data_IF_084266067047
#
_entry.id   IF_084266067047
#
_cell.length_a   1.000
_cell.length_b   1.000
_cell.length_c   1.000
_cell.angle_alpha   90.00
_cell.angle_beta   90.00
_cell.angle_gamma   90.00
#
_symmetry.space_group_name_H-M   'P 1'
#
loop_
_entity.id
_entity.type
_entity.pdbx_description
1 polymer ?
#
# COMPACT_ATOMS: atom_id res chain seq x y z
N UNK A 1 9.23 64.34 13.87
CA UNK A 1 9.42 62.75 14.35
C UNK A 1 8.39 61.59 13.78
N UNK A 2 8.48 60.59 12.85
CA UNK A 2 7.62 60.05 12.38
C UNK A 2 8.29 58.47 12.64
N UNK A 3 7.20 57.79 13.55
CA UNK A 3 7.34 56.50 13.90
C UNK A 3 6.80 55.79 12.95
N UNK A 4 7.61 54.55 13.14
CA UNK A 4 7.69 53.58 11.92
C UNK A 4 7.13 52.15 12.60
N UNK A 5 5.85 51.95 12.42
CA UNK A 5 4.93 51.04 13.12
C UNK A 5 5.73 49.69 12.19
N UNK A 6 6.62 48.98 12.94
CA UNK A 6 6.68 47.46 12.08
C UNK A 6 5.71 46.34 12.47
N UNK A 7 4.96 45.88 11.69
CA UNK A 7 3.96 45.16 11.90
C UNK A 7 4.68 43.32 12.02
N UNK A 8 4.95 43.16 12.15
CA UNK A 8 5.21 41.19 12.52
C UNK A 8 4.24 40.40 12.02
N UNK A 9 4.02 40.34 11.15
CA UNK A 9 3.30 39.21 10.52
C UNK A 9 4.03 37.35 10.89
N UNK A 10 3.49 37.43 12.12
CA UNK A 10 3.90 35.78 12.45
C UNK A 10 3.33 34.32 11.18
N UNK A 11 3.69 34.41 10.19
CA UNK A 11 3.59 32.83 9.43
C UNK A 11 3.46 31.84 10.64
N UNK A 12 2.25 31.55 10.92
CA UNK A 12 2.00 30.08 11.71
C UNK A 12 2.10 29.25 10.91
N UNK A 13 2.71 28.34 10.32
CA UNK A 13 3.13 26.84 9.63
C UNK A 13 2.23 25.97 10.08
N UNK A 14 0.90 26.09 9.87
CA UNK A 14 0.04 24.73 9.96
C UNK A 14 1.02 23.92 9.32
N UNK A 15 1.35 22.74 10.19
CA UNK A 15 1.66 21.55 9.43
C UNK A 15 0.44 20.79 9.76
N UNK A 16 -0.16 20.39 8.64
CA UNK A 16 -0.95 19.53 8.73
C UNK A 16 -0.32 18.09 8.68
N UNK A 17 -0.91 17.21 9.93
CA UNK A 17 -0.13 16.14 9.88
C UNK A 17 -1.21 15.37 9.44
N UNK A 18 -1.26 14.71 8.34
CA UNK A 18 -2.15 13.51 7.89
C UNK A 18 -2.58 11.97 9.06
N UNK A 19 -2.82 12.69 10.17
CA UNK A 19 -3.46 11.63 11.29
C UNK A 19 -4.64 10.97 10.49
N UNK A 20 -4.23 9.65 9.80
CA UNK A 20 -5.27 8.27 9.48
C UNK A 20 -6.08 8.50 11.06
N UNK A 21 -7.50 9.12 10.76
CA UNK A 21 -8.56 9.43 11.88
C UNK A 21 -8.74 7.64 11.74
N UNK A 22 -8.59 7.07 13.09
CA UNK A 22 -9.21 5.58 13.27
C UNK A 22 -10.69 6.00 14.31
N UNK A 23 -11.10 7.25 14.66
CA UNK A 23 -11.96 7.85 15.57
C UNK A 23 -13.48 7.71 14.54
N UNK A 24 -13.15 7.89 13.45
CA UNK A 24 -14.48 7.50 12.48
C UNK A 24 -14.63 6.21 11.45
N UNK A 25 -14.04 4.88 12.50
CA UNK A 25 -14.06 3.65 12.07
C UNK A 25 -15.42 3.10 12.83
N UNK A 26 -16.51 2.74 12.10
CA UNK A 26 -17.77 1.87 12.75
C UNK A 26 -17.57 0.53 12.33
N UNK A 27 -16.52 -0.31 12.39
CA UNK A 27 -16.33 -1.36 12.37
C UNK A 27 -16.36 -2.19 13.89
N UNK A 28 -16.36 -2.97 14.29
CA UNK A 28 -16.53 -3.78 15.54
C UNK A 28 -15.35 -4.42 15.85
N UNK A 29 -14.49 -3.87 17.31
CA UNK A 29 -13.02 -4.58 17.56
C UNK A 29 -12.43 -4.40 17.25
N UNK A 30 -11.16 -5.10 16.74
CA UNK A 30 -9.92 -4.89 16.19
C UNK A 30 -9.94 -4.33 14.65
N UNK A 31 -11.10 -4.70 13.96
CA UNK A 31 -10.99 -4.87 12.80
C UNK A 31 -10.76 -3.16 12.05
N UNK A 32 -10.97 -2.58 13.12
CA UNK A 32 -10.44 -0.54 12.29
C UNK A 32 -9.06 -0.49 12.52
N UNK A 33 -8.59 -1.28 13.59
CA UNK A 33 -6.70 -1.62 13.17
C UNK A 33 -6.37 -2.34 12.06
N UNK A 34 -7.18 -3.23 11.71
CA UNK A 34 -6.69 -4.30 11.24
C UNK A 34 -7.12 -3.62 9.41
N UNK A 35 -8.41 -2.88 9.35
CA UNK A 35 -8.45 -1.70 7.89
C UNK A 35 -7.47 -0.78 7.92
N UNK A 36 -6.89 0.03 8.39
CA UNK A 36 -6.23 0.71 8.39
C UNK A 36 -4.45 0.40 8.43
N UNK A 37 -3.95 -0.81 8.96
CA UNK A 37 -2.69 -1.58 8.59
C UNK A 37 -3.22 -2.13 7.09
N UNK A 38 -4.43 -2.76 6.59
CA UNK A 38 -4.31 -3.13 5.48
C UNK A 38 -4.59 -1.94 4.22
N UNK A 39 -4.50 -0.79 4.14
CA UNK A 39 -4.84 0.32 3.50
C UNK A 39 -3.40 1.00 3.75
N UNK A 40 -2.52 1.12 4.55
CA UNK A 40 -1.17 1.55 4.62
C UNK A 40 -0.53 0.40 3.54
N UNK A 41 -0.38 -1.27 4.10
CA UNK A 41 0.27 -2.00 3.23
C UNK A 41 0.20 -2.13 1.54
N UNK A 42 -1.46 -1.93 1.27
CA UNK A 42 -1.99 -1.73 0.39
C UNK A 42 -1.57 -0.44 -0.80
N UNK A 43 -1.18 0.87 -0.09
CA UNK A 43 -0.30 1.76 -0.10
C UNK A 43 0.76 1.54 -0.74
N UNK A 44 2.12 0.86 0.12
CA UNK A 44 2.96 0.47 -0.17
C UNK A 44 3.16 -0.30 -1.20
N UNK A 45 2.30 -1.21 -1.28
CA UNK A 45 2.74 -2.14 -2.59
C UNK A 45 2.50 -1.51 -3.97
N UNK A 46 1.48 -0.73 -3.28
CA UNK A 46 1.24 0.43 -4.96
C UNK A 46 2.49 1.56 -5.50
N UNK A 47 3.17 2.08 -4.09
CA UNK A 47 4.05 2.96 -4.69
C UNK A 47 5.54 2.15 -5.15
N UNK A 48 5.59 0.70 -4.22
CA UNK A 48 6.48 0.50 -5.23
C UNK A 48 6.46 -0.68 -6.67
N UNK A 49 5.20 -0.98 -6.65
CA UNK A 49 4.40 -1.08 -7.75
C UNK A 49 5.21 0.23 -9.09
N UNK A 50 4.14 1.28 -8.98
CA UNK A 50 4.68 2.03 -9.44
C UNK A 50 5.95 2.25 -9.81
N UNK A 51 6.93 2.33 -8.91
CA UNK A 51 8.17 2.81 -8.91
C UNK A 51 8.63 1.49 -10.26
N UNK A 52 8.65 0.61 -9.95
CA UNK A 52 8.88 -0.62 -10.48
C UNK A 52 8.54 -0.11 -12.44
N UNK A 53 7.26 0.18 -12.50
CA UNK A 53 6.66 0.52 -13.50
C UNK A 53 7.21 1.62 -14.29
N UNK A 54 7.72 2.70 -13.61
CA UNK A 54 8.22 3.78 -13.61
C UNK A 54 9.81 3.66 -14.67
N UNK A 55 10.60 2.92 -13.80
CA UNK A 55 11.39 2.00 -14.58
C UNK A 55 11.74 1.43 -15.38
N UNK A 56 11.12 0.40 -15.26
CA UNK A 56 10.68 -0.43 -17.34
C UNK A 56 10.25 1.12 -18.08
N UNK A 57 9.55 1.71 -18.03
CA UNK A 57 8.84 3.13 -19.00
C UNK A 57 10.54 3.91 -19.30
N UNK A 58 11.02 3.96 -18.26
CA UNK A 58 12.53 4.92 -18.42
C UNK A 58 13.54 4.38 -19.19
N UNK A 59 13.61 2.75 -19.26
CA UNK A 59 14.52 2.17 -19.66
C UNK A 59 15.37 1.65 -18.60
N UNK A 60 15.40 1.81 -17.81
CA UNK A 60 16.66 1.60 -16.45
C UNK A 60 16.50 0.05 -16.30
N UNK A 61 15.54 -0.55 -16.77
CA UNK A 61 15.92 -1.58 -15.92
C UNK A 61 16.21 -2.75 -17.25
N UNK A 62 15.86 -2.27 -18.42
CA UNK A 62 16.16 -3.00 -19.92
C UNK A 62 17.48 -3.08 -20.37
N UNK A 63 18.21 -1.86 -19.68
CA UNK A 63 19.46 -1.37 -19.93
C UNK A 63 20.83 -2.44 -19.02
N UNK A 64 19.58 -2.87 -18.14
CA UNK A 64 20.41 -3.76 -17.23
C UNK A 64 20.01 -5.30 -17.63
N UNK A 65 19.49 -5.91 -18.48
CA UNK A 65 18.71 -6.92 -19.10
C UNK A 65 18.90 -6.54 -20.19
N UNK A 66 19.17 -8.16 -21.20
CA UNK A 66 18.38 -7.77 -22.99
C UNK A 66 16.97 -8.00 -23.06
N UNK A 67 16.19 -7.57 -21.73
CA UNK A 67 14.84 -7.61 -21.79
C UNK A 67 14.34 -6.80 -22.99
N UNK A 68 12.92 -6.90 -23.91
CA UNK A 68 12.75 -5.79 -24.04
C UNK A 68 11.38 -5.46 -22.98
N UNK A 69 11.77 -3.88 -22.71
CA UNK A 69 10.57 -2.88 -21.85
C UNK A 69 9.20 -3.19 -21.44
N UNK A 70 8.93 -3.61 -23.02
CA UNK A 70 7.53 -3.70 -23.44
C UNK A 70 7.15 -5.13 -22.81
N UNK A 71 8.08 -6.62 -22.91
CA UNK A 71 7.40 -7.66 -22.42
C UNK A 71 7.84 -7.86 -20.77
N UNK A 72 8.80 -6.90 -20.37
CA UNK A 72 8.74 -6.98 -18.98
C UNK A 72 7.85 -6.23 -18.34
N UNK A 73 7.05 -5.31 -18.95
CA UNK A 73 6.04 -4.59 -18.67
C UNK A 73 4.66 -5.29 -18.37
N UNK A 74 4.52 -6.01 -19.74
CA UNK A 74 3.61 -6.97 -19.91
C UNK A 74 3.59 -7.78 -19.02
N UNK A 75 4.37 -8.85 -18.39
CA UNK A 75 5.07 -9.65 -17.76
C UNK A 75 4.63 -9.14 -16.44
N UNK A 76 5.06 -8.27 -15.88
CA UNK A 76 4.96 -7.86 -14.52
C UNK A 76 3.70 -7.69 -14.19
N UNK A 77 2.75 -6.95 -15.02
CA UNK A 77 1.29 -6.86 -15.27
C UNK A 77 0.64 -7.69 -14.82
N UNK A 78 0.55 -8.89 -15.74
CA UNK A 78 0.03 -10.22 -15.67
C UNK A 78 0.27 -11.18 -14.04
N UNK A 79 2.14 -10.79 -13.90
CA UNK A 79 1.97 -11.23 -12.50
C UNK A 79 1.34 -10.81 -11.64
N UNK A 80 1.08 -9.34 -11.78
CA UNK A 80 0.47 -8.65 -10.42
C UNK A 80 -0.77 -9.25 -10.32
N UNK A 81 -1.88 -9.25 -11.52
CA UNK A 81 -3.10 -9.70 -11.72
C UNK A 81 -2.88 -10.68 -11.10
N UNK A 82 -2.58 -12.05 -11.33
CA UNK A 82 -2.69 -13.29 -11.00
C UNK A 82 -2.41 -13.25 -9.29
N UNK A 83 -1.47 -12.45 -9.44
CA UNK A 83 -0.88 -12.72 -7.68
C UNK A 83 -2.62 -12.25 -6.76
N UNK A 84 -3.30 -10.47 -7.27
CA UNK A 84 -4.19 -10.40 -6.73
C UNK A 84 -5.45 -11.57 -7.06
N UNK A 85 -5.56 -12.02 -7.70
CA UNK A 85 -6.45 -13.41 -8.13
C UNK A 85 -5.98 -14.49 -6.87
N UNK A 86 -4.95 -14.81 -6.74
CA UNK A 86 -4.62 -15.95 -5.60
C UNK A 86 -4.79 -15.17 -3.83
N UNK A 87 -3.68 -14.21 -4.10
CA UNK A 87 -4.49 -13.41 -2.60
C UNK A 87 -5.96 -13.27 -1.75
N UNK A 88 -6.64 -12.79 -2.93
CA UNK A 88 -8.01 -12.93 -2.69
C UNK A 88 -8.56 -14.82 -2.35
N UNK A 89 -8.95 -15.43 -3.47
CA UNK A 89 -9.02 -17.18 -2.86
C UNK A 89 -8.06 -17.70 -1.73
N UNK A 90 -6.75 -17.63 -1.67
CA UNK A 90 -6.58 -17.95 -0.49
C UNK A 90 -7.25 -17.49 0.86
N UNK A 91 -6.90 -15.96 1.17
CA UNK A 91 -8.03 -15.43 2.45
C UNK A 91 -8.82 -15.93 2.44
N UNK A 92 -9.84 -15.94 1.48
CA UNK A 92 -10.90 -16.90 1.69
C UNK A 92 -11.42 -17.92 2.40
N UNK A 93 -10.04 -18.67 1.87
CA UNK A 93 -9.64 -19.89 2.30
C UNK A 93 -9.37 -19.71 3.81
N UNK A 94 -8.98 -19.27 4.26
CA UNK A 94 -8.85 -18.10 6.01
C UNK A 94 -10.20 -18.67 6.42
N UNK A 95 -10.82 -17.09 5.70
CA UNK A 95 -12.18 -17.07 6.39
C UNK A 95 -13.07 -18.54 6.51
N UNK A 96 -13.50 -19.25 5.67
CA UNK A 96 -13.62 -20.11 5.16
C UNK A 96 -12.99 -21.19 6.74
N UNK A 97 -12.25 -21.33 6.81
CA UNK A 97 -11.25 -22.14 8.12
C UNK A 97 -12.23 -21.35 9.52
N UNK A 98 -12.08 -20.57 9.75
CA UNK A 98 -12.24 -20.18 10.86
C UNK A 98 -13.96 -19.66 11.11
N UNK A 99 -14.69 -20.28 10.06
CA UNK A 99 -16.19 -19.88 10.07
C UNK A 99 -17.11 -20.57 11.13
N UNK A 100 -17.04 -20.91 11.95
CA UNK A 100 -16.98 -21.94 13.30
C UNK A 100 -16.87 -20.30 14.42
N UNK A 101 -16.23 -19.29 14.36
CA UNK A 101 -16.04 -18.16 15.27
C UNK A 101 -16.11 -16.90 14.86
N UNK A 102 -16.28 -16.18 15.78
CA UNK A 102 -16.40 -14.42 15.75
C UNK A 102 -15.34 -13.79 14.66
N UNK A 103 -14.10 -14.84 14.89
CA UNK A 103 -12.74 -14.02 14.69
C UNK A 103 -12.74 -14.18 12.70
N UNK A 104 -13.65 -14.75 12.33
CA UNK A 104 -12.90 -14.91 10.77
C UNK A 104 -12.83 -13.47 9.43
N UNK A 105 -13.55 -12.76 9.94
CA UNK A 105 -13.24 -11.61 9.60
C UNK A 105 -11.69 -11.08 9.54
N UNK A 106 -11.63 -10.67 10.75
CA UNK A 106 -10.06 -10.79 11.32
C UNK A 106 -9.50 -11.48 10.47
N UNK A 107 -9.07 -12.86 10.70
CA UNK A 107 -8.15 -13.69 9.65
C UNK A 107 -8.22 -13.60 8.42
N UNK A 108 -9.31 -13.34 8.22
CA UNK A 108 -9.42 -13.13 6.33
C UNK A 108 -8.42 -11.70 6.13
N UNK A 109 -8.80 -10.56 7.15
CA UNK A 109 -8.12 -8.94 7.03
C UNK A 109 -6.55 -9.77 7.35
N UNK A 110 -6.32 -10.57 8.11
CA UNK A 110 -4.93 -10.46 8.69
C UNK A 110 -3.88 -11.24 7.51
N UNK A 111 -4.51 -12.23 6.82
CA UNK A 111 -3.93 -12.94 5.58
C UNK A 111 -3.77 -11.98 4.38
N UNK A 112 -4.99 -10.94 4.32
CA UNK A 112 -4.84 -10.06 2.50
C UNK A 112 -3.31 -8.90 3.23
N UNK A 113 -3.24 -8.71 4.50
CA UNK A 113 -2.32 -7.93 5.22
C UNK A 113 -1.03 -8.27 4.51
N UNK A 114 -0.55 -9.86 5.43
CA UNK A 114 0.54 -10.36 5.06
C UNK A 114 0.90 -10.54 3.93
N UNK A 115 -0.05 -11.22 3.24
CA UNK A 115 0.42 -11.37 1.86
C UNK A 115 0.80 -10.45 1.10
N UNK A 116 0.21 -9.01 1.38
CA UNK A 116 0.47 -7.42 0.88
C UNK A 116 2.01 -7.15 1.14
N UNK A 117 2.32 -7.25 2.11
CA UNK A 117 3.75 -7.25 2.83
C UNK A 117 4.73 -7.95 2.09
N UNK A 118 4.51 -9.15 2.26
CA UNK A 118 5.21 -10.04 1.23
C UNK A 118 5.27 -9.83 0.24
N UNK A 119 4.56 -9.83 -0.90
CA UNK A 119 4.12 -9.32 -1.94
C UNK A 119 5.44 -7.76 -2.69
N UNK A 120 4.90 -7.07 -1.60
CA UNK A 120 5.83 -5.68 -1.89
C UNK A 120 7.42 -6.24 -1.44
N UNK A 121 7.85 -6.92 -0.39
CA UNK A 121 8.75 -6.94 0.02
C UNK A 121 9.81 -7.87 -1.40
N UNK A 122 8.73 -8.46 -1.55
CA UNK A 122 9.46 -9.69 -3.11
C UNK A 122 9.65 -8.72 -4.08
N UNK A 123 8.80 -7.55 -4.25
CA UNK A 123 8.69 -6.40 -5.87
C UNK A 123 10.11 -5.85 -5.00
N UNK A 124 10.58 -5.33 -3.76
CA UNK A 124 11.59 -4.52 -3.60
C UNK A 124 12.55 -5.22 -3.93
N UNK A 125 12.73 -6.61 -4.25
CA UNK A 125 13.96 -7.52 -4.23
C UNK A 125 14.34 -7.07 -6.20
N UNK A 126 13.69 -6.77 -6.40
CA UNK A 126 14.37 -6.51 -7.92
C UNK A 126 14.96 -5.32 -8.42
N UNK A 127 15.22 -4.30 -7.50
CA UNK A 127 16.55 -3.49 -7.68
C UNK A 127 17.31 -2.81 -6.54
#
# INVERSE_FOLDING_TARGET
>A
MRKFLVLILCCSSFSLSAESNVEDCQLFGSLCELQANFELADKELNDVYKNIMNRINSGELSDRTLVDSAELKQSLLSSQRSWLQFKKSNCVAFYVLQSGGSQRNEARMECEIEMTKERTNYLISWY
#
